data_IF_044407858845
#
_entry.id   IF_044407858845
#
_cell.length_a   1.000
_cell.length_b   1.000
_cell.length_c   1.000
_cell.angle_alpha   90.00
_cell.angle_beta   90.00
_cell.angle_gamma   90.00
#
_symmetry.space_group_name_H-M   'P 1'
#
loop_
_entity.id
_entity.type
_entity.pdbx_description
1 polymer ?
#
# COMPACT_ATOMS: atom_id res chain seq x y z
N UNK A 1 22.82 2.54 -10.04
CA UNK A 1 23.84 2.57 -8.55
C UNK A 1 24.75 1.76 -9.03
N UNK A 2 24.64 0.53 -8.32
CA UNK A 2 25.38 -1.02 -8.32
C UNK A 2 26.39 -0.87 -9.24
N UNK A 3 26.46 -0.95 -10.59
CA UNK A 3 27.48 -0.90 -11.36
C UNK A 3 28.19 0.25 -11.47
N UNK A 4 27.82 1.37 -11.52
CA UNK A 4 28.88 2.69 -10.98
C UNK A 4 29.45 3.04 -9.81
N UNK A 5 28.85 2.21 -8.08
CA UNK A 5 29.60 1.74 -7.49
C UNK A 5 30.31 0.96 -7.31
N UNK A 6 30.66 -0.11 -8.51
CA UNK A 6 32.09 -1.16 -8.47
C UNK A 6 32.81 -0.63 -9.53
N UNK A 7 32.49 0.13 -10.50
CA UNK A 7 33.37 0.69 -12.17
C UNK A 7 33.95 1.90 -10.60
N UNK A 8 33.77 2.37 -10.12
CA UNK A 8 34.16 3.46 -8.69
C UNK A 8 35.28 2.61 -8.10
N UNK A 9 34.69 1.74 -7.40
CA UNK A 9 35.72 0.93 -6.46
C UNK A 9 36.61 0.31 -6.94
N UNK A 10 36.91 0.10 -8.08
CA UNK A 10 37.72 -0.95 -9.67
C UNK A 10 37.90 -2.52 -8.31
N UNK A 11 37.26 -2.38 -7.40
CA UNK A 11 37.06 -3.81 -7.16
C UNK A 11 35.75 -4.63 -7.31
N UNK A 12 35.38 -5.80 -8.26
CA UNK A 12 34.53 -6.57 -8.37
C UNK A 12 33.94 -7.45 -6.62
N UNK A 13 34.68 -7.57 -6.04
CA UNK A 13 34.83 -8.60 -4.99
C UNK A 13 33.96 -7.87 -3.61
N UNK A 14 33.66 -6.23 -4.05
CA UNK A 14 32.80 -5.01 -2.75
C UNK A 14 31.46 -5.22 -2.96
N UNK A 15 30.84 -6.66 -2.57
CA UNK A 15 29.30 -6.47 -2.60
C UNK A 15 28.49 -5.87 -1.37
N UNK A 16 27.21 -5.60 -1.18
CA UNK A 16 26.44 -5.58 -0.10
C UNK A 16 26.96 -6.19 1.06
N UNK A 17 26.55 -7.41 0.44
CA UNK A 17 26.96 -8.24 1.64
C UNK A 17 28.31 -8.40 2.39
N UNK A 18 29.32 -8.35 1.60
CA UNK A 18 30.63 -7.97 1.79
C UNK A 18 31.20 -6.89 3.05
N UNK A 19 30.13 -5.79 2.47
CA UNK A 19 30.29 -4.68 3.61
C UNK A 19 29.35 -4.59 4.51
N UNK A 20 28.42 -5.05 4.43
CA UNK A 20 27.22 -5.58 5.76
C UNK A 20 28.32 -6.82 7.19
N UNK A 21 28.89 -7.61 6.32
CA UNK A 21 29.65 -8.57 7.36
C UNK A 21 31.04 -7.42 7.87
N UNK A 22 31.65 -7.01 6.94
CA UNK A 22 32.93 -6.20 7.25
C UNK A 22 32.22 -5.52 8.48
N UNK A 23 31.12 -4.59 8.02
CA UNK A 23 30.38 -3.61 9.38
C UNK A 23 30.47 -4.13 10.91
N UNK A 24 30.00 -5.44 10.58
CA UNK A 24 30.09 -6.31 12.06
C UNK A 24 30.59 -6.60 12.71
N UNK A 25 32.12 -6.53 12.01
CA UNK A 25 33.17 -7.04 12.79
C UNK A 25 33.57 -5.78 13.99
N UNK A 26 33.95 -6.87 15.18
CA UNK A 26 34.48 -5.67 16.16
C UNK A 26 35.74 -5.37 16.15
N UNK A 27 36.59 -5.39 14.92
CA UNK A 27 37.94 -4.95 15.18
C UNK A 27 38.09 -3.96 14.08
N UNK A 28 39.05 -3.26 14.25
CA UNK A 28 39.29 -1.37 14.27
C UNK A 28 38.80 -1.52 12.73
N UNK A 29 38.97 -2.16 12.40
CA UNK A 29 38.63 -1.98 10.32
C UNK A 29 37.06 -1.71 10.17
N UNK A 30 36.15 -2.71 11.07
CA UNK A 30 35.16 -2.76 11.44
C UNK A 30 34.25 -1.47 12.01
N UNK A 31 35.10 -0.88 12.92
CA UNK A 31 34.75 -0.06 13.42
C UNK A 31 34.89 1.49 12.79
N UNK A 32 35.78 1.47 11.75
CA UNK A 32 36.08 3.07 10.77
C UNK A 32 35.45 2.28 9.70
N UNK A 33 34.48 1.08 9.30
CA UNK A 33 33.70 1.30 8.64
C UNK A 33 32.37 1.23 8.63
N UNK A 34 31.59 1.24 10.00
CA UNK A 34 30.75 1.92 10.80
C UNK A 34 30.43 3.61 10.69
N UNK A 35 31.67 3.59 11.32
CA UNK A 35 31.53 5.35 11.00
C UNK A 35 31.67 6.07 10.09
N UNK A 36 32.35 5.53 9.03
CA UNK A 36 32.23 6.05 7.61
C UNK A 36 30.59 6.07 6.93
N UNK A 37 29.81 4.77 7.46
CA UNK A 37 28.79 4.50 6.87
C UNK A 37 27.84 5.05 7.97
N UNK A 38 27.98 5.84 9.56
CA UNK A 38 27.17 7.16 9.90
C UNK A 38 27.78 8.29 9.27
N UNK A 39 28.89 8.55 9.07
CA UNK A 39 29.19 10.01 8.18
C UNK A 39 28.52 10.14 6.76
N UNK A 40 28.38 9.19 6.01
CA UNK A 40 27.53 9.11 4.59
C UNK A 40 26.04 9.30 5.14
N UNK A 41 25.80 8.35 6.34
CA UNK A 41 24.16 8.29 6.25
C UNK A 41 24.00 9.77 6.47
N UNK A 42 24.80 10.17 7.50
CA UNK A 42 24.57 11.90 8.14
C UNK A 42 24.63 12.84 6.75
N UNK A 43 25.77 12.82 6.46
CA UNK A 43 25.52 13.11 4.81
C UNK A 43 24.21 13.62 3.79
N UNK A 44 23.88 12.07 3.61
CA UNK A 44 23.12 11.75 2.63
C UNK A 44 21.39 12.22 3.25
N UNK A 45 21.22 12.30 4.90
CA UNK A 45 20.08 12.82 5.37
C UNK A 45 19.79 14.67 5.38
N UNK A 46 21.02 14.98 5.54
CA UNK A 46 20.57 16.26 4.75
C UNK A 46 20.41 16.19 3.69
N UNK A 47 20.28 15.50 2.74
CA UNK A 47 19.75 15.38 0.87
C UNK A 47 18.45 14.79 1.64
N UNK A 48 18.02 14.54 2.12
CA UNK A 48 16.49 13.60 2.48
C UNK A 48 15.78 14.56 3.03
N UNK A 49 16.59 15.74 4.31
CA UNK A 49 15.63 16.59 5.01
C UNK A 49 15.23 17.54 4.42
N UNK A 50 16.02 18.17 3.09
CA UNK A 50 16.39 19.27 2.20
C UNK A 50 15.73 19.02 1.28
N UNK A 51 15.49 18.36 0.75
CA UNK A 51 15.11 17.25 -1.02
C UNK A 51 13.02 17.67 -0.64
N UNK A 52 12.53 18.35 -1.18
CA UNK A 52 10.98 18.65 -0.88
C UNK A 52 10.97 16.98 -1.58
N UNK A 53 9.34 16.51 -1.09
CA UNK A 53 9.35 15.03 -1.35
C UNK A 53 8.60 15.27 -3.69
N UNK A 54 8.33 16.24 -3.76
CA UNK A 54 7.77 16.29 -5.31
C UNK A 54 9.21 16.00 -6.13
N UNK A 55 10.52 16.40 -5.85
CA UNK A 55 11.61 15.84 -6.46
C UNK A 55 11.97 14.84 -6.33
N UNK A 56 12.01 13.97 -5.31
CA UNK A 56 12.40 12.62 -4.94
C UNK A 56 11.67 11.84 -5.80
N UNK A 57 12.23 11.05 -6.87
CA UNK A 57 12.20 9.96 -8.27
C UNK A 57 12.73 8.97 -8.09
N UNK A 58 12.61 8.67 -7.07
CA UNK A 58 12.67 6.68 -6.28
C UNK A 58 11.65 5.86 -6.68
N UNK A 59 11.70 4.77 -7.22
CA UNK A 59 10.64 4.14 -7.64
C UNK A 59 9.64 3.57 -6.26
N UNK A 60 10.07 3.84 -5.30
CA UNK A 60 9.32 3.59 -3.31
C UNK A 60 8.59 5.15 -3.97
N UNK A 61 9.08 6.27 -3.65
CA UNK A 61 8.14 7.25 -3.60
C UNK A 61 7.22 7.22 -5.12
N UNK A 62 7.43 7.10 -6.14
CA UNK A 62 6.87 6.97 -7.81
C UNK A 62 5.74 5.72 -6.97
N UNK A 63 6.11 4.51 -6.69
CA UNK A 63 4.90 3.33 -6.17
C UNK A 63 3.85 4.06 -5.23
N UNK A 64 4.42 5.03 -4.34
CA UNK A 64 3.18 5.59 -3.44
C UNK A 64 2.48 6.62 -4.03
N UNK A 65 3.47 7.61 -4.98
CA UNK A 65 2.34 8.39 -5.58
C UNK A 65 1.58 7.65 -6.88
N UNK A 66 2.05 6.73 -7.24
CA UNK A 66 1.06 5.81 -8.36
C UNK A 66 -0.33 5.28 -7.52
N UNK A 67 -0.31 5.07 -6.47
CA UNK A 67 -1.08 4.47 -5.33
C UNK A 67 -2.33 5.58 -4.98
N UNK A 68 -1.79 6.72 -4.41
CA UNK A 68 -2.23 7.76 -4.18
C UNK A 68 -3.06 8.62 -5.16
N UNK A 69 -2.38 8.74 -6.75
CA UNK A 69 -3.44 8.80 -7.64
C UNK A 69 -4.48 8.08 -7.78
N UNK A 70 -4.43 6.77 -8.12
CA UNK A 70 -5.30 5.85 -7.99
C UNK A 70 -6.48 5.80 -7.06
N UNK A 71 -6.34 5.86 -5.87
CA UNK A 71 -7.17 6.39 -4.83
C UNK A 71 -7.83 7.39 -5.28
N UNK A 72 -7.49 8.79 -5.43
CA UNK A 72 -8.25 9.97 -5.64
C UNK A 72 -8.96 9.59 -6.70
N UNK A 73 -8.61 9.08 -7.89
CA UNK A 73 -9.30 8.72 -9.38
C UNK A 73 -10.84 7.78 -9.09
N UNK A 74 -10.01 6.81 -7.72
CA UNK A 74 -11.57 5.65 -8.08
C UNK A 74 -12.47 6.31 -6.59
N UNK A 75 -12.15 7.36 -6.02
CA UNK A 75 -13.21 7.92 -5.21
C UNK A 75 -13.79 8.96 -5.74
N UNK A 76 -12.84 9.60 -7.08
CA UNK A 76 -13.62 10.95 -7.89
C UNK A 76 -14.59 10.12 -8.77
N UNK A 77 -14.23 8.95 -9.38
CA UNK A 77 -14.76 8.06 -10.03
C UNK A 77 -16.22 7.41 -9.98
N UNK A 78 -16.19 7.06 -8.42
CA UNK A 78 -17.23 6.23 -7.61
C UNK A 78 -18.08 7.36 -7.37
N UNK A 79 -17.79 8.77 -6.99
CA UNK A 79 -18.77 10.34 -7.24
C UNK A 79 -19.30 10.50 -8.21
N UNK A 80 -19.19 10.40 -9.39
CA UNK A 80 -19.51 10.69 -10.71
C UNK A 80 -20.14 9.35 -11.32
N UNK A 81 -19.70 8.42 -11.27
CA UNK A 81 -21.18 7.16 -11.19
C UNK A 81 -22.40 7.35 -10.52
N UNK A 82 -22.40 7.94 -8.95
CA UNK A 82 -23.04 8.10 -8.12
C UNK A 82 -24.11 9.43 -8.24
N UNK A 83 -23.45 10.50 -9.40
CA UNK A 83 -24.01 11.50 -10.08
C UNK A 83 -24.53 11.39 -11.57
N UNK A 84 -23.90 10.52 -11.81
CA UNK A 84 -24.62 9.88 -13.37
C UNK A 84 -25.71 9.34 -13.11
N UNK A 85 -26.30 8.38 -11.69
CA UNK A 85 -27.57 7.30 -11.50
C UNK A 85 -27.74 7.92 -10.41
N UNK A 86 -27.61 9.46 -10.04
CA UNK A 86 -28.61 9.91 -9.00
C UNK A 86 -30.13 9.91 -8.98
N UNK A 87 -30.53 10.10 -10.36
CA UNK A 87 -32.36 9.54 -10.58
C UNK A 87 -32.76 8.42 -10.20
N UNK A 88 -32.12 7.22 -10.17
CA UNK A 88 -32.25 5.85 -10.06
C UNK A 88 -31.16 4.84 -9.94
N UNK A 89 -30.66 5.40 -7.93
CA UNK A 89 -30.22 4.24 -7.49
C UNK A 89 -29.93 2.99 -7.49
N UNK A 90 -31.35 2.25 -7.71
CA UNK A 90 -32.11 1.04 -7.15
C UNK A 90 -31.42 0.49 -8.92
N UNK A 91 -31.90 0.68 -9.94
CA UNK A 91 -31.56 0.37 -10.77
C UNK A 91 -29.50 0.17 -11.65
N UNK A 92 -28.84 1.40 -10.93
CA UNK A 92 -27.75 1.35 -11.03
C UNK A 92 -27.08 0.64 -9.86
N UNK A 93 -27.74 -0.13 -8.73
CA UNK A 93 -26.82 -0.48 -7.55
C UNK A 93 -25.98 -1.65 -7.95
N UNK A 94 -25.74 -2.42 -9.21
CA UNK A 94 -25.13 -3.40 -9.08
C UNK A 94 -23.30 -2.70 -9.41
N UNK A 95 -23.93 -1.82 -10.88
CA UNK A 95 -23.08 -1.33 -10.99
C UNK A 95 -22.31 -0.08 -9.85
N UNK A 96 -22.96 0.88 -9.16
CA UNK A 96 -22.52 1.88 -7.70
C UNK A 96 -21.64 0.70 -6.89
N UNK A 97 -22.13 -0.30 -6.93
CA UNK A 97 -21.69 -1.42 -6.12
C UNK A 97 -19.74 -1.78 -6.32
N UNK A 98 -20.36 -1.88 -7.47
CA UNK A 98 -19.18 -2.35 -8.07
C UNK A 98 -17.65 -1.29 -7.77
N UNK A 99 -18.35 0.03 -8.03
CA UNK A 99 -17.64 1.18 -8.53
C UNK A 99 -17.24 1.39 -7.06
N UNK A 100 -17.70 1.63 -5.99
CA UNK A 100 -17.46 2.17 -4.34
C UNK A 100 -16.70 1.06 -4.16
N UNK A 101 -16.65 -0.59 -4.09
CA UNK A 101 -15.79 -1.74 -4.01
C UNK A 101 -14.64 -1.78 -4.57
N UNK A 102 -14.17 -0.73 -5.76
CA UNK A 102 -13.09 -1.02 -6.51
C UNK A 102 -12.33 0.64 -5.93
N UNK A 103 -13.13 1.60 -5.55
CA UNK A 103 -12.57 2.39 -4.68
C UNK A 103 -12.30 2.04 -2.98
N UNK A 104 -12.93 1.29 -2.35
CA UNK A 104 -12.98 0.60 -1.18
C UNK A 104 -11.34 0.23 -1.54
N UNK A 105 -11.01 -1.13 -2.10
CA UNK A 105 -9.69 -1.51 -2.25
C UNK A 105 -8.45 -0.44 -2.87
N UNK A 106 -9.20 0.84 -3.22
CA UNK A 106 -7.65 1.41 -3.78
C UNK A 106 -7.46 2.36 -2.35
N UNK A 107 -8.57 2.60 -1.61
CA UNK A 107 -7.94 2.86 -0.28
C UNK A 107 -7.10 2.13 0.84
N UNK A 108 -7.65 0.47 0.44
CA UNK A 108 -6.83 -0.40 1.47
C UNK A 108 -5.18 -0.45 0.88
N UNK A 109 -5.14 -0.34 -0.04
CA UNK A 109 -4.05 -0.48 -1.00
C UNK A 109 -3.38 0.98 -1.07
N UNK A 110 -3.89 1.90 -0.49
CA UNK A 110 -3.12 3.09 0.25
C UNK A 110 -1.62 2.77 1.24
N UNK A 111 -0.44 3.06 0.86
CA UNK A 111 0.64 3.19 1.48
C UNK A 111 0.30 4.52 2.15
N UNK A 112 0.52 4.03 3.76
CA UNK A 112 -0.07 4.66 4.59
C UNK A 112 -0.32 4.61 6.29
N UNK A 113 -0.57 5.28 7.00
CA UNK A 113 -1.32 4.69 8.62
C UNK A 113 -2.50 4.32 8.34
N UNK A 114 -2.98 3.78 9.28
CA UNK A 114 -4.57 3.34 9.30
C UNK A 114 -5.25 4.86 9.61
N UNK A 115 -4.81 5.63 10.21
CA UNK A 115 -5.28 6.90 9.86
C UNK A 115 -5.70 7.43 9.44
N UNK A 116 -4.77 7.71 8.00
CA UNK A 116 -4.69 8.17 6.95
C UNK A 116 -6.03 7.47 6.16
N UNK A 117 -5.91 6.25 5.95
CA UNK A 117 -6.91 5.59 5.38
C UNK A 117 -8.40 5.73 5.77
N UNK A 118 -8.93 5.70 7.14
CA UNK A 118 -10.10 6.61 7.59
C UNK A 118 -10.54 8.13 6.90
N UNK A 119 -9.44 8.63 7.02
CA UNK A 119 -9.70 9.82 6.15
C UNK A 119 -10.04 9.90 4.90
N UNK A 120 -9.25 8.69 4.53
CA UNK A 120 -9.70 8.65 2.59
C UNK A 120 -11.47 7.85 2.41
N UNK A 121 -11.84 7.12 3.61
CA UNK A 121 -12.83 6.48 3.60
C UNK A 121 -13.91 7.57 4.29
N UNK A 122 -13.72 8.14 4.85
CA UNK A 122 -14.44 9.71 5.16
C UNK A 122 -14.89 10.47 4.04
N UNK A 123 -13.85 10.77 3.31
CA UNK A 123 -13.90 11.87 1.86
C UNK A 123 -14.88 10.85 0.65
N UNK A 124 -14.57 9.28 0.72
CA UNK A 124 -15.22 8.86 -0.26
C UNK A 124 -16.95 8.65 0.34
N UNK A 125 -17.25 8.58 1.64
CA UNK A 125 -18.60 8.93 2.14
C UNK A 125 -19.01 10.29 1.85
N UNK A 126 -17.89 11.02 1.86
CA UNK A 126 -18.60 13.18 1.86
C UNK A 126 -18.72 12.81 0.66
N UNK A 127 -18.05 12.61 -0.36
CA UNK A 127 -18.22 12.30 -1.83
C UNK A 127 -19.86 12.08 -2.35
N UNK A 128 -19.98 10.79 -1.82
CA UNK A 128 -20.89 10.09 -2.25
C UNK A 128 -22.27 10.76 -1.58
N UNK A 129 -22.36 11.22 -0.75
CA UNK A 129 -23.65 12.05 -0.03
C UNK A 129 -23.87 13.43 -0.51
N UNK A 130 -22.57 14.40 -1.11
CA UNK A 130 -23.17 14.95 -2.13
C UNK A 130 -23.32 14.58 -3.05
N UNK A 131 -22.92 13.50 -4.03
CA UNK A 131 -23.41 13.55 -5.16
C UNK A 131 -24.66 12.94 -5.78
N UNK A 132 -25.35 12.37 -4.79
CA UNK A 132 -26.37 11.72 -4.85
C UNK A 132 -27.71 12.66 -4.35
N UNK A 133 -28.92 12.22 -5.54
CA UNK A 133 -29.83 13.13 -4.86
C UNK A 133 -30.45 12.52 -3.62
N UNK A 134 -30.66 11.35 -3.22
CA UNK A 134 -31.06 10.32 -1.91
C UNK A 134 -29.70 10.63 -1.22
N UNK A 135 -29.01 10.81 -0.68
CA UNK A 135 -27.57 10.42 0.30
C UNK A 135 -27.73 9.92 0.97
N UNK A 136 -29.16 9.24 1.83
CA UNK A 136 -28.98 8.69 2.94
C UNK A 136 -29.03 6.86 1.86
N UNK A 137 -29.57 6.93 0.73
CA UNK A 137 -29.83 5.51 -0.22
C UNK A 137 -27.65 5.38 -0.84
N UNK A 138 -27.77 6.58 -0.95
CA UNK A 138 -26.12 6.06 -1.70
C UNK A 138 -25.07 5.87 -0.55
N UNK A 139 -25.32 6.45 0.46
CA UNK A 139 -24.31 5.96 1.86
C UNK A 139 -24.79 4.72 2.35
N UNK A 140 -25.91 3.95 2.32
CA UNK A 140 -26.51 2.49 2.38
C UNK A 140 -26.02 1.42 1.22
N UNK A 141 -26.12 1.65 0.02
CA UNK A 141 -25.56 1.46 -0.96
C UNK A 141 -23.73 1.00 -0.55
N UNK A 142 -23.01 2.47 -0.22
CA UNK A 142 -21.38 2.42 0.18
C UNK A 142 -21.46 1.22 1.46
N UNK A 143 -22.42 1.26 2.52
CA UNK A 143 -22.42 0.24 3.68
C UNK A 143 -21.94 -1.24 3.26
N UNK A 144 -23.42 -1.39 2.09
CA UNK A 144 -23.30 -2.87 1.48
C UNK A 144 -22.41 -3.35 0.16
N UNK A 145 -21.53 -2.39 -0.29
CA UNK A 145 -20.75 -2.68 -0.77
C UNK A 145 -19.87 -2.54 -0.09
N UNK A 146 -19.00 -2.15 1.14
CA UNK A 146 -17.81 -2.26 2.01
C UNK A 146 -18.05 -3.85 2.62
N UNK A 147 -19.52 -3.91 3.33
CA UNK A 147 -19.54 -5.84 3.47
C UNK A 147 -19.07 -6.92 2.71
N UNK A 148 -19.39 -6.59 1.34
CA UNK A 148 -19.26 -7.26 0.06
C UNK A 148 -17.28 -7.32 -0.25
N UNK A 149 -17.35 -6.20 0.35
CA UNK A 149 -16.00 -6.08 -0.49
C UNK A 149 -15.08 -7.05 0.86
N UNK A 150 -15.19 -6.88 2.20
CA UNK A 150 -14.72 -7.31 2.90
C UNK A 150 -14.73 -8.84 3.27
N UNK A 151 -16.42 -9.29 2.79
CA UNK A 151 -16.33 -10.60 2.46
C UNK A 151 -15.42 -11.79 1.48
N UNK A 152 -15.15 -10.24 0.14
CA UNK A 152 -14.60 -11.00 -1.21
C UNK A 152 -13.22 -11.00 -0.33
N UNK A 153 -12.89 -10.28 0.28
CA UNK A 153 -11.57 -10.47 0.91
C UNK A 153 -11.26 -11.24 1.65
N UNK A 154 -12.30 -11.77 2.84
CA UNK A 154 -12.27 -12.86 4.06
C UNK A 154 -12.24 -14.18 2.67
N UNK A 155 -13.07 -14.49 1.59
CA UNK A 155 -13.12 -15.03 0.86
C UNK A 155 -11.52 -15.45 0.00
N UNK A 156 -11.38 -14.83 -0.07
CA UNK A 156 -10.04 -14.62 -0.92
C UNK A 156 -8.40 -15.17 0.37
N UNK A 157 -8.67 -14.66 1.36
CA UNK A 157 -8.13 -14.94 2.68
C UNK A 157 -7.80 -16.53 2.91
N UNK A 158 -9.48 -17.11 2.81
CA UNK A 158 -9.18 -18.47 3.55
C UNK A 158 -9.10 -19.40 2.01
N UNK A 159 -9.14 -19.10 0.52
CA UNK A 159 -8.86 -19.82 -0.65
C UNK A 159 -7.82 -20.16 -0.08
N UNK A 160 -6.47 -19.42 -0.22
CA UNK A 160 -5.15 -19.55 -0.42
C UNK A 160 -4.80 -20.54 1.18
N UNK A 161 -5.78 -21.08 2.17
CA UNK A 161 -5.89 -22.44 3.13
C UNK A 161 -6.20 -23.51 2.52
N UNK A 162 -7.19 -23.26 1.84
CA UNK A 162 -8.49 -24.53 1.38
C UNK A 162 -7.18 -25.51 0.34
N UNK A 163 -6.97 -27.05 0.37
CA UNK A 163 -6.08 -27.51 0.32
C UNK A 163 -4.56 -27.59 0.75
N UNK A 164 -4.48 -26.74 1.68
CA UNK A 164 -2.98 -27.12 2.10
C UNK A 164 -3.50 -27.66 4.14
N UNK A 165 -4.23 -27.76 4.54
CA UNK A 165 -4.45 -28.53 5.66
C UNK A 165 -5.03 -29.66 5.08
N UNK A 166 -3.72 -30.54 5.00
CA UNK A 166 -3.33 -31.71 5.11
C UNK A 166 -3.92 -31.83 6.25
N UNK A 167 -4.71 -32.79 7.24
CA UNK A 167 -4.88 -33.86 8.31
C UNK A 167 -3.65 -34.22 8.74
N UNK A 168 -2.71 -33.47 9.62
CA UNK A 168 -1.67 -34.70 10.33
C UNK A 168 -2.19 -35.46 10.73
N UNK A 169 -1.87 -36.90 9.60
CA UNK A 169 -2.63 -38.23 10.25
C UNK A 169 -1.15 -38.74 11.43
N UNK A 170 -0.28 -37.93 11.86
CA UNK A 170 0.70 -38.00 13.46
C UNK A 170 -0.38 -37.69 14.35
N UNK A 171 -1.65 -37.64 14.55
CA UNK A 171 -2.16 -36.76 15.61
C UNK A 171 -2.77 -38.23 16.48
N UNK A 172 -3.17 -39.64 15.99
CA UNK A 172 -3.72 -40.68 16.21
C UNK A 172 -2.70 -41.16 17.05
N UNK A 173 -2.00 -40.64 17.98
CA UNK A 173 -1.58 -40.95 19.32
C UNK A 173 -2.08 -41.90 19.95
N UNK A 174 -2.34 -42.99 19.33
CA UNK A 174 -2.95 -44.33 20.42
C UNK A 174 -3.46 -44.14 21.94
N UNK A 175 -4.98 -44.48 21.75
CA UNK A 175 -5.82 -44.95 22.57
C UNK A 175 -6.19 -46.99 22.21
#
# INVERSE_FOLDING_TARGET
>A
MRSKAIEASGNPGITFDYVASAALRTDADGERLRLSINTLADQEAGAFRNTPPHTLTTDRVMQSRDAEVRTWRAIGLAGIETIEHSGDLDAAGPRLQSSYMDALKAIDETPGSTQERRQLHAVLQDEIAAAATEPGKAVDLLRKSERSYLDAERDAILARYEGKLTHSDDYDAGM
#
